data_IF_652847875118
#
_entry.id   IF_652847875118
#
_cell.length_a   1.000
_cell.length_b   1.000
_cell.length_c   1.000
_cell.angle_alpha   90.00
_cell.angle_beta   90.00
_cell.angle_gamma   90.00
#
_symmetry.space_group_name_H-M   'P 1'
#
loop_
_entity.id
_entity.type
_entity.pdbx_description
1 polymer ?
#
# COMPACT_ATOMS: atom_id res chain seq x y z
N UNK A 1 -11.99 4.45 -26.24
CA UNK A 1 -12.65 3.33 -25.18
C UNK A 1 -12.14 2.29 -23.91
N UNK A 2 -13.30 3.33 -22.83
CA UNK A 2 -12.68 3.34 -21.57
C UNK A 2 -13.19 1.67 -21.44
N UNK A 3 -11.72 0.40 -20.87
CA UNK A 3 -11.61 -0.32 -20.89
C UNK A 3 -12.28 -0.71 -19.42
N UNK A 4 -12.74 -0.47 -18.35
CA UNK A 4 -13.23 -0.68 -16.89
C UNK A 4 -14.28 -1.44 -17.37
N UNK A 5 -13.52 -2.97 -16.48
CA UNK A 5 -14.56 -4.22 -16.56
C UNK A 5 -15.80 -3.83 -16.25
N UNK A 6 -17.29 -4.11 -17.08
CA UNK A 6 -18.63 -4.02 -16.47
C UNK A 6 -18.62 -5.26 -14.87
N UNK A 7 -19.15 -4.80 -14.23
CA UNK A 7 -19.60 -6.02 -13.61
C UNK A 7 -20.05 -7.19 -13.72
N UNK A 8 -19.72 -8.37 -14.95
CA UNK A 8 -20.44 -9.02 -15.12
C UNK A 8 -20.84 -10.29 -14.51
N UNK A 9 -20.83 -10.71 -13.19
CA UNK A 9 -21.10 -11.28 -12.24
C UNK A 9 -22.61 -11.24 -11.75
N UNK A 10 -23.65 -12.39 -11.00
CA UNK A 10 -24.81 -12.52 -10.89
C UNK A 10 -24.93 -11.53 -9.47
N UNK A 11 -25.71 -10.53 -9.71
CA UNK A 11 -26.50 -9.58 -8.76
C UNK A 11 -26.76 -10.65 -7.46
N UNK A 12 -26.12 -10.81 -6.59
CA UNK A 12 -26.58 -11.81 -5.51
C UNK A 12 -26.86 -10.79 -4.26
N UNK A 13 -27.65 -11.04 -3.66
CA UNK A 13 -28.64 -10.68 -2.47
C UNK A 13 -27.19 -10.38 -1.23
N UNK A 14 -27.31 -9.48 -0.75
CA UNK A 14 -26.35 -9.87 0.85
C UNK A 14 -27.04 -10.77 1.47
N UNK A 15 -25.60 -12.08 2.14
CA UNK A 15 -25.68 -12.78 3.40
C UNK A 15 -26.50 -11.82 4.21
N UNK A 16 -27.08 -12.40 4.96
CA UNK A 16 -27.47 -12.08 6.38
C UNK A 16 -26.47 -11.48 6.74
N UNK A 17 -24.97 -12.23 7.10
CA UNK A 17 -24.01 -11.41 7.82
C UNK A 17 -23.52 -10.12 7.47
N UNK A 18 -23.17 -10.32 6.08
CA UNK A 18 -23.04 -8.57 4.78
C UNK A 18 -24.11 -7.44 5.96
N UNK A 19 -25.55 -8.12 5.48
CA UNK A 19 -26.96 -6.93 6.07
C UNK A 19 -26.20 -6.12 7.51
N UNK A 20 -25.90 -7.77 8.42
CA UNK A 20 -25.68 -7.14 10.22
C UNK A 20 -24.55 -6.47 9.77
N UNK A 21 -23.25 -6.45 9.39
CA UNK A 21 -22.02 -5.68 9.01
C UNK A 21 -22.89 -4.48 8.45
N UNK A 22 -23.53 -4.25 7.59
CA UNK A 22 -24.32 -3.00 7.30
C UNK A 22 -24.45 -1.97 8.11
N UNK A 23 -25.68 -3.01 9.06
CA UNK A 23 -26.60 -2.04 9.94
C UNK A 23 -25.98 -1.89 11.00
N UNK A 24 -24.81 -2.31 11.38
CA UNK A 24 -23.86 -2.09 12.59
C UNK A 24 -23.11 -0.67 11.91
N UNK A 25 -22.65 -0.14 11.21
CA UNK A 25 -21.81 0.68 10.15
C UNK A 25 -22.85 1.57 10.29
N UNK A 26 -23.90 1.56 9.88
CA UNK A 26 -25.20 2.62 9.67
C UNK A 26 -25.45 3.39 11.35
N UNK A 27 -25.51 2.31 12.31
CA UNK A 27 -25.61 2.71 13.56
C UNK A 27 -24.35 3.34 14.00
N UNK A 28 -23.40 3.38 13.86
CA UNK A 28 -22.01 4.43 14.09
C UNK A 28 -22.44 5.70 13.42
N UNK A 29 -22.41 6.98 14.55
CA UNK A 29 -22.65 8.08 13.52
C UNK A 29 -22.29 8.60 12.57
N UNK A 30 -21.13 7.63 11.36
CA UNK A 30 -20.45 7.95 10.82
C UNK A 30 -21.08 7.82 9.28
N UNK A 31 -21.72 7.06 9.22
CA UNK A 31 -22.96 6.71 8.28
C UNK A 31 -23.84 7.02 8.31
N UNK A 32 -25.01 7.73 7.06
CA UNK A 32 -26.26 8.00 7.28
C UNK A 32 -27.32 6.65 6.82
N UNK A 33 -26.59 5.85 6.29
CA UNK A 33 -27.28 4.64 5.17
C UNK A 33 -26.57 3.61 4.73
N UNK A 34 -27.25 2.16 4.36
CA UNK A 34 -25.69 1.45 3.78
C UNK A 34 -25.48 1.68 2.18
N UNK A 35 -25.93 2.80 1.58
CA UNK A 35 -25.66 3.19 0.16
C UNK A 35 -24.33 4.29 1.00
N UNK A 36 -23.98 5.16 1.77
CA UNK A 36 -23.04 5.75 2.02
C UNK A 36 -21.84 4.79 2.79
N UNK A 37 -22.01 3.35 3.57
CA UNK A 37 -21.39 2.89 3.96
C UNK A 37 -20.70 1.52 2.62
N UNK A 38 -21.36 1.38 1.81
CA UNK A 38 -20.81 1.07 0.51
C UNK A 38 -19.88 2.04 -0.25
N UNK A 39 -20.72 3.03 -0.25
CA UNK A 39 -19.68 4.11 -1.19
C UNK A 39 -18.03 4.43 -0.92
N UNK A 40 -17.89 4.61 0.90
CA UNK A 40 -17.06 4.57 1.71
C UNK A 40 -16.13 3.32 1.76
N UNK A 41 -16.41 2.20 1.35
CA UNK A 41 -15.64 0.71 1.21
C UNK A 41 -14.95 0.62 0.37
N UNK A 42 -16.18 1.28 -1.07
CA UNK A 42 -15.41 1.70 -2.21
C UNK A 42 -14.51 2.37 -2.59
N UNK A 43 -14.40 3.32 -1.88
CA UNK A 43 -13.08 4.41 -1.97
C UNK A 43 -11.89 3.89 -1.01
N UNK A 44 -12.47 3.08 0.24
CA UNK A 44 -10.96 2.41 1.10
C UNK A 44 -10.12 1.36 0.04
N UNK A 45 -10.87 0.91 -0.84
CA UNK A 45 -10.68 -0.13 -1.52
C UNK A 45 -9.68 0.70 -2.90
N UNK A 46 -10.29 1.58 -3.44
CA UNK A 46 -9.61 2.45 -4.10
C UNK A 46 -8.08 2.87 -3.65
N UNK A 47 -8.08 3.71 -2.70
CA UNK A 47 -7.03 3.78 -2.06
C UNK A 47 -5.91 3.09 -1.60
N UNK A 48 -6.72 1.65 -1.02
CA UNK A 48 -5.82 0.67 -1.03
C UNK A 48 -5.27 0.21 -2.52
N UNK A 49 -6.20 -0.25 -3.64
CA UNK A 49 -5.63 -0.36 -4.77
C UNK A 49 -4.19 0.89 -5.13
N UNK A 50 -4.38 1.73 -5.12
CA UNK A 50 -3.70 2.96 -5.84
C UNK A 50 -2.19 2.05 -4.79
N UNK A 51 -2.29 2.46 -3.28
CA UNK A 51 -1.15 2.21 -2.61
C UNK A 51 -0.26 1.33 -3.15
N UNK A 52 -1.18 0.15 -3.05
CA UNK A 52 -0.61 -0.65 -3.87
C UNK A 52 0.43 -0.84 -5.21
N UNK A 53 -0.41 -0.27 -5.99
CA UNK A 53 0.65 -0.13 -7.04
C UNK A 53 1.45 1.08 -7.41
N UNK A 54 1.25 2.08 -6.38
CA UNK A 54 2.38 2.99 -5.69
C UNK A 54 3.29 2.31 -5.44
N UNK A 55 3.47 1.33 -4.21
CA UNK A 55 4.30 0.27 -3.70
C UNK A 55 5.41 -0.49 -4.85
N UNK A 56 4.59 -1.16 -5.23
CA UNK A 56 5.13 -1.53 -6.67
C UNK A 56 5.33 -1.19 -7.71
N UNK A 57 5.18 0.34 -8.17
CA UNK A 57 5.81 0.74 -9.02
C UNK A 57 7.25 1.77 -8.24
N UNK A 58 7.71 1.83 -6.83
CA UNK A 58 8.61 2.03 -6.26
C UNK A 58 10.01 1.34 -6.20
N UNK A 59 9.00 -0.05 -5.98
CA UNK A 59 9.99 -1.53 -6.01
C UNK A 59 11.04 -1.68 -7.22
N UNK A 60 10.01 -1.68 -8.45
CA UNK A 60 9.94 -1.70 -9.66
C UNK A 60 11.51 -0.94 -9.82
N UNK A 61 11.22 0.26 -9.59
CA UNK A 61 12.02 1.44 -9.91
C UNK A 61 13.56 1.19 -9.20
N UNK A 62 13.34 1.13 -7.93
CA UNK A 62 14.41 0.72 -7.05
C UNK A 62 15.78 -0.59 -7.36
N UNK A 63 14.79 -1.53 -8.12
CA UNK A 63 15.40 -2.40 -8.79
C UNK A 63 16.05 -1.97 -9.94
N UNK A 64 15.60 -1.69 -10.98
CA UNK A 64 15.91 -0.91 -11.98
C UNK A 64 16.93 -0.46 -11.75
N UNK A 65 16.98 1.03 -11.03
CA UNK A 65 18.43 1.82 -10.35
C UNK A 65 19.69 0.47 -10.05
N UNK A 66 19.61 0.05 -8.77
CA UNK A 66 20.31 -0.73 -8.45
C UNK A 66 20.62 -1.62 -9.35
N UNK A 67 20.10 -2.49 -9.95
CA UNK A 67 20.47 -3.23 -11.28
C UNK A 67 21.50 -2.17 -12.47
N UNK A 68 21.20 -1.35 -12.95
CA UNK A 68 21.96 -0.45 -13.78
C UNK A 68 23.26 0.35 -13.15
N UNK A 69 23.36 0.24 -11.25
CA UNK A 69 24.10 0.78 -10.95
C UNK A 69 24.89 -0.37 -10.89
N UNK A 70 24.39 -1.42 -10.52
CA UNK A 70 25.41 -3.13 -10.41
C UNK A 70 25.87 -3.15 -11.72
N UNK A 71 25.59 -2.75 -13.21
CA UNK A 71 26.52 -2.83 -14.25
C UNK A 71 27.10 -1.90 -14.57
N UNK A 72 27.30 -1.11 -14.11
CA UNK A 72 28.35 0.42 -13.82
C UNK A 72 29.63 -0.48 -12.52
N UNK A 73 29.30 -1.32 -12.54
CA UNK A 73 30.26 -1.27 -11.49
C UNK A 73 30.52 -1.25 -10.03
N UNK A 74 29.26 0.06 -9.72
CA UNK A 74 29.20 1.00 -8.35
C UNK A 74 28.55 -0.07 -7.40
N UNK A 75 28.70 -1.44 -7.16
CA UNK A 75 28.51 -2.02 -6.13
C UNK A 75 28.96 -2.01 -5.17
N UNK A 76 28.79 -1.88 -3.51
CA UNK A 76 29.93 -1.28 -2.21
C UNK A 76 29.71 -3.18 -1.54
N UNK A 77 30.89 -3.09 -0.95
CA UNK A 77 31.18 -4.28 0.13
C UNK A 77 30.05 -3.72 1.05
N UNK A 78 28.90 -4.71 1.14
CA UNK A 78 28.17 -4.45 2.62
C UNK A 78 29.14 -4.82 4.13
N UNK A 79 29.84 -5.62 3.90
CA UNK A 79 30.14 -5.76 5.20
C UNK A 79 30.90 -4.36 5.68
N UNK A 80 32.07 -3.67 4.72
CA UNK A 80 32.72 -2.42 4.46
C UNK A 80 31.58 -1.25 5.22
N UNK A 81 30.61 -1.44 3.99
CA UNK A 81 29.61 -0.11 4.47
C UNK A 81 29.08 -0.13 5.85
N UNK A 82 28.55 -1.58 5.99
CA UNK A 82 27.57 -1.34 7.75
C UNK A 82 28.86 -1.34 8.93
N UNK A 83 29.95 -1.57 9.10
CA UNK A 83 30.95 -1.15 9.69
C UNK A 83 31.13 0.38 10.02
N UNK A 84 31.14 1.09 8.60
CA UNK A 84 31.00 2.88 8.07
C UNK A 84 30.29 3.04 9.02
N UNK A 85 28.81 2.52 9.06
CA UNK A 85 27.57 3.16 9.13
C UNK A 85 27.50 3.29 11.10
N UNK A 86 28.22 1.57 11.40
CA UNK A 86 28.13 2.17 13.01
C UNK A 86 28.91 2.76 13.47
N UNK A 87 29.72 2.84 13.02
CA UNK A 87 31.55 4.02 13.58
C UNK A 87 31.38 5.55 13.38
N UNK A 88 29.91 5.85 12.57
CA UNK A 88 29.06 7.06 11.92
C UNK A 88 28.34 7.57 13.10
N UNK A 89 27.84 5.88 14.01
CA UNK A 89 26.72 6.54 14.56
C UNK A 89 27.13 6.38 16.29
N UNK A 90 27.87 5.99 16.44
CA UNK A 90 28.78 5.52 17.41
C UNK A 90 29.57 7.15 18.02
N UNK A 91 30.26 7.75 16.76
CA UNK A 91 30.87 9.01 17.34
C UNK A 91 29.78 9.95 17.11
N UNK A 92 28.53 10.24 16.84
CA UNK A 92 27.34 10.77 17.10
C UNK A 92 26.58 10.82 18.33
N UNK A 93 27.00 9.68 19.02
CA UNK A 93 26.80 9.26 20.21
C UNK A 93 27.53 10.28 21.43
N UNK A 94 29.00 9.98 21.07
CA UNK A 94 30.05 10.18 21.78
C UNK A 94 30.38 11.72 21.96
N UNK A 95 29.56 12.90 21.31
CA UNK A 95 29.16 14.36 21.11
C UNK A 95 28.14 14.72 21.55
N UNK A 96 27.48 13.90 22.35
CA UNK A 96 25.99 14.29 23.15
C UNK A 96 26.29 14.33 24.73
#
# INVERSE_FOLDING_TARGET
MDGRPRLTGPRRPLTPEQQGLLDEQVRTVRYSDAAAVLEAALQALQEQQHKEEQARAEIREKIRVGYEQAARGELLDGPSVIEELRGRLEQRRELR
#
